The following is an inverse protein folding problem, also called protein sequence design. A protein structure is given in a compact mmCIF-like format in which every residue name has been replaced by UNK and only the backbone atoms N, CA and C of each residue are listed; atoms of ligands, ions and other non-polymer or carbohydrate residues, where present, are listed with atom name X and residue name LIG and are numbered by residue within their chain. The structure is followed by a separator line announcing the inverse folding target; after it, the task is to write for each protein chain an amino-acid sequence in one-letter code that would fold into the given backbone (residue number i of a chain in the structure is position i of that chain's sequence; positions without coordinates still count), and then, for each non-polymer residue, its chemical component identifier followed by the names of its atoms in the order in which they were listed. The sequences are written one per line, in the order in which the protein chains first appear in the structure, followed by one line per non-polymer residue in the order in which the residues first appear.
data_IF_820009192404
#
_entry.id   IF_820009192404
#
_cell.length_a   1.000
_cell.length_b   1.000
_cell.length_c   1.000
_cell.angle_alpha   90.00
_cell.angle_beta   90.00
_cell.angle_gamma   90.00
#
_symmetry.space_group_name_H-M   'P 1'
#
loop_
_entity.id
_entity.type
_entity.pdbx_description
1 polymer ?
#
# COMPACT_ATOMS: atom_id res chain seq x y z
N UNK A 1 26.27 78.56 -66.90
CA UNK A 1 26.27 77.45 -68.27
C UNK A 1 26.23 76.22 -67.50
N UNK A 2 24.80 75.18 -67.62
CA UNK A 2 23.97 74.85 -69.07
C UNK A 2 25.27 73.23 -69.20
N UNK A 3 24.80 72.09 -69.05
CA UNK A 3 23.86 71.92 -69.46
C UNK A 3 23.56 70.25 -69.31
N UNK A 4 22.40 70.10 -68.97
CA UNK A 4 21.83 68.70 -68.66
C UNK A 4 21.91 67.37 -69.92
N UNK A 5 21.44 66.14 -70.45
CA UNK A 5 20.28 65.70 -69.76
C UNK A 5 19.61 64.30 -69.44
N UNK A 6 18.88 64.17 -68.87
CA UNK A 6 17.55 63.07 -69.14
C UNK A 6 17.73 61.34 -70.27
N UNK A 7 16.97 60.56 -68.87
CA UNK A 7 15.69 60.19 -69.15
C UNK A 7 15.67 59.28 -70.00
N UNK A 8 14.76 57.91 -69.79
CA UNK A 8 13.66 56.86 -70.38
C UNK A 8 14.25 55.72 -69.83
N UNK A 9 13.60 54.01 -69.96
CA UNK A 9 11.86 54.59 -69.94
C UNK A 9 11.48 52.92 -69.54
N UNK A 10 10.84 52.30 -69.61
CA UNK A 10 9.86 51.35 -69.28
C UNK A 10 9.62 50.73 -69.70
N UNK A 11 9.60 49.32 -69.46
CA UNK A 11 9.38 47.74 -70.01
C UNK A 11 8.88 46.73 -69.32
N UNK A 12 7.48 46.23 -69.38
CA UNK A 12 6.45 45.69 -68.41
C UNK A 12 6.70 44.48 -69.73
N UNK A 13 6.83 43.20 -69.23
CA UNK A 13 7.03 41.69 -69.60
C UNK A 13 6.61 40.99 -68.55
N UNK A 14 5.45 40.62 -68.13
CA UNK A 14 5.48 39.19 -68.15
C UNK A 14 5.38 37.63 -68.72
N UNK A 15 5.99 36.52 -68.27
CA UNK A 15 5.27 35.47 -68.48
C UNK A 15 5.27 34.87 -67.48
N UNK A 16 4.06 33.98 -67.25
CA UNK A 16 4.01 33.01 -65.89
C UNK A 16 4.55 31.28 -66.87
N UNK A 17 4.98 31.19 -65.84
CA UNK A 17 5.79 29.48 -65.68
C UNK A 17 4.65 28.62 -64.66
N UNK A 18 3.26 28.34 -65.15
CA UNK A 18 2.62 27.02 -64.65
C UNK A 18 2.99 25.85 -65.14
N UNK A 19 2.95 24.87 -63.93
CA UNK A 19 2.80 23.04 -64.20
C UNK A 19 3.79 22.65 -64.89
N UNK A 20 4.29 22.17 -64.28
CA UNK A 20 3.97 20.37 -64.11
C UNK A 20 4.04 19.79 -62.97
N UNK A 21 2.61 19.18 -62.97
CA UNK A 21 2.24 18.21 -61.86
C UNK A 21 2.76 16.76 -61.80
N UNK A 22 3.01 15.86 -60.40
CA UNK A 22 2.92 14.65 -60.89
C UNK A 22 2.16 14.34 -59.67
N UNK A 23 1.31 13.54 -60.23
CA UNK A 23 0.57 12.63 -59.64
C UNK A 23 1.06 11.38 -58.94
N UNK A 24 -0.04 10.59 -58.15
CA UNK A 24 0.10 9.31 -57.98
C UNK A 24 0.96 8.91 -56.43
N UNK A 25 0.49 7.91 -55.33
CA UNK A 25 -0.83 7.59 -55.73
C UNK A 25 -1.50 7.11 -54.13
N UNK A 26 -2.77 7.11 -53.78
CA UNK A 26 -3.19 6.60 -53.00
C UNK A 26 -3.05 5.35 -52.37
N UNK A 27 -2.64 4.65 -51.19
CA UNK A 27 -2.61 3.73 -50.90
C UNK A 27 -3.03 3.48 -49.59
N UNK A 28 -4.76 3.84 -49.49
CA UNK A 28 -4.87 3.38 -48.34
C UNK A 28 -5.32 2.22 -48.18
N UNK A 29 -4.53 1.86 -46.71
CA UNK A 29 -4.96 0.07 -46.30
C UNK A 29 -5.73 -0.06 -44.92
N UNK A 30 -6.73 -0.20 -45.99
CA UNK A 30 -7.60 -0.86 -44.60
C UNK A 30 -7.10 -2.42 -44.44
N UNK A 31 -6.57 -2.03 -42.65
CA UNK A 31 -6.26 -3.65 -42.10
C UNK A 31 -7.44 -3.45 -40.86
N UNK A 32 -8.38 -4.24 -41.34
CA UNK A 32 -9.55 -4.63 -40.47
C UNK A 32 -9.24 -4.39 -38.64
N UNK A 33 -10.50 -3.48 -38.11
CA UNK A 33 -11.10 -3.23 -36.97
C UNK A 33 -11.18 -4.53 -36.68
N UNK A 34 -10.69 -5.09 -35.36
CA UNK A 34 -10.64 -6.82 -34.46
C UNK A 34 -11.59 -5.86 -33.36
N UNK A 35 -13.05 -6.31 -33.90
CA UNK A 35 -14.01 -6.00 -32.95
C UNK A 35 -14.21 -7.18 -31.82
N UNK A 36 -13.36 -6.89 -30.44
CA UNK A 36 -13.37 -7.29 -29.34
C UNK A 36 -14.77 -7.85 -29.19
N UNK A 37 -15.44 -8.72 -29.77
CA UNK A 37 -16.63 -9.25 -29.14
C UNK A 37 -16.48 -9.37 -27.48
N UNK A 38 -17.41 -8.78 -26.90
CA UNK A 38 -17.69 -8.96 -25.87
C UNK A 38 -18.30 -10.35 -25.36
N UNK A 39 -17.74 -11.36 -24.73
CA UNK A 39 -18.73 -12.47 -24.69
C UNK A 39 -19.36 -12.23 -23.34
N UNK A 40 -20.37 -12.45 -23.07
CA UNK A 40 -21.11 -11.92 -21.53
C UNK A 40 -20.50 -13.53 -20.94
N UNK A 41 -19.48 -13.59 -19.51
CA UNK A 41 -19.28 -14.45 -18.61
C UNK A 41 -20.55 -14.59 -18.23
N UNK A 42 -21.73 -15.94 -18.28
CA UNK A 42 -22.51 -16.52 -17.66
C UNK A 42 -22.08 -16.80 -16.40
N UNK A 43 -23.07 -16.39 -15.67
CA UNK A 43 -22.73 -17.08 -13.87
C UNK A 43 -23.29 -18.70 -14.11
N UNK A 44 -22.74 -19.22 -13.75
CA UNK A 44 -22.82 -20.71 -13.50
C UNK A 44 -21.61 -21.52 -12.43
N UNK A 45 -22.33 -21.37 -10.63
CA UNK A 45 -22.07 -22.68 -10.06
C UNK A 45 -23.00 -21.80 -8.87
N UNK A 46 -24.07 -21.71 -8.81
CA UNK A 46 -25.40 -22.15 -7.79
C UNK A 46 -25.37 -23.75 -7.89
N UNK A 47 -24.65 -24.13 -6.76
CA UNK A 47 -25.03 -26.01 -6.48
C UNK A 47 -25.86 -25.45 -4.63
N UNK A 48 -26.92 -25.16 -5.10
CA UNK A 48 -27.73 -25.33 -3.65
C UNK A 48 -27.60 -27.28 -3.08
N UNK A 49 -26.88 -27.35 -1.99
CA UNK A 49 -27.22 -28.86 -1.09
C UNK A 49 -28.02 -28.46 0.22
N UNK A 50 -29.38 -28.55 -0.11
CA UNK A 50 -30.25 -28.56 0.53
C UNK A 50 -30.77 -30.31 0.89
N UNK A 51 -29.67 -30.86 1.80
CA UNK A 51 -30.74 -31.88 3.08
C UNK A 51 -30.41 -32.43 3.76
N UNK A 52 -30.87 -31.76 5.24
CA UNK A 52 -31.74 -32.78 6.03
C UNK A 52 -31.03 -33.87 6.77
N UNK A 53 -30.88 -33.61 8.62
CA UNK A 53 -30.64 -34.85 8.94
C UNK A 53 -31.48 -35.55 8.99
N UNK A 54 -31.28 -37.08 10.18
CA UNK A 54 -32.13 -37.47 10.68
C UNK A 54 -31.85 -36.90 12.32
N UNK A 55 -32.92 -37.27 12.88
CA UNK A 55 -32.89 -36.77 14.43
C UNK A 55 -32.42 -38.28 15.37
N UNK A 56 -32.02 -38.30 16.88
CA UNK A 56 -32.83 -38.90 17.89
C UNK A 56 -32.50 -40.06 17.84
N UNK A 57 -31.29 -40.48 18.92
CA UNK A 57 -30.97 -41.77 19.52
C UNK A 57 -31.55 -41.68 21.21
N UNK A 58 -32.47 -41.88 21.85
CA UNK A 58 -32.43 -41.37 23.37
C UNK A 58 -31.90 -42.72 24.13
N UNK A 59 -31.44 -42.32 25.03
CA UNK A 59 -30.98 -42.90 26.64
C UNK A 59 -30.67 -42.30 27.29
N UNK A 60 -31.89 -42.90 28.25
CA UNK A 60 -31.92 -42.47 30.16
C UNK A 60 -31.18 -43.36 30.63
N UNK A 61 -30.69 -43.04 32.34
CA UNK A 61 -30.49 -43.49 33.29
C UNK A 61 -29.31 -43.38 34.05
N UNK A 62 -28.91 -43.47 35.48
CA UNK A 62 -30.09 -42.76 36.61
C UNK A 62 -29.39 -42.66 37.83
N UNK A 63 -28.90 -42.49 38.95
CA UNK A 63 -29.02 -42.61 40.01
C UNK A 63 -27.48 -41.97 40.20
N UNK A 64 -27.37 -40.78 41.76
CA UNK A 64 -26.95 -41.47 42.88
C UNK A 64 -26.00 -41.56 43.54
N UNK A 65 -24.98 -41.46 44.14
CA UNK A 65 -25.34 -40.43 45.70
C UNK A 65 -24.10 -39.96 46.40
N UNK A 66 -24.29 -38.98 47.40
CA UNK A 66 -23.85 -38.13 48.01
C UNK A 66 -22.20 -38.82 48.68
N UNK A 67 -21.00 -37.75 48.59
CA UNK A 67 -20.82 -37.36 50.09
C UNK A 67 -19.69 -36.33 50.56
N UNK A 68 -20.05 -34.65 51.01
CA UNK A 68 -19.55 -34.11 51.73
C UNK A 68 -18.67 -33.59 52.45
N UNK A 69 -18.06 -32.67 52.65
CA UNK A 69 -17.64 -31.67 53.82
C UNK A 69 -16.27 -31.49 53.04
N UNK A 70 -15.34 -30.90 53.66
CA UNK A 70 -15.93 -29.21 54.80
C UNK A 70 -14.32 -28.37 53.98
N UNK A 71 -14.62 -27.17 54.51
CA UNK A 71 -13.83 -25.92 55.12
C UNK A 71 -12.38 -26.52 54.38
N UNK A 72 -11.73 -25.33 54.06
CA UNK A 72 -11.15 -24.42 54.80
C UNK A 72 -10.59 -23.30 54.27
N UNK A 73 -10.32 -22.02 54.77
CA UNK A 73 -9.62 -20.92 54.00
C UNK A 73 -8.14 -20.91 54.04
N UNK A 74 -7.67 -19.89 53.57
CA UNK A 74 -5.87 -19.31 53.11
C UNK A 74 -5.00 -19.34 54.65
N UNK A 75 -3.83 -19.66 54.56
CA UNK A 75 -3.46 -17.53 54.40
C UNK A 75 -2.10 -17.98 53.32
N UNK A 76 -1.12 -16.78 53.22
CA UNK A 76 -0.69 -16.39 52.57
C UNK A 76 1.02 -16.86 53.13
N UNK A 77 1.57 -17.15 52.49
CA UNK A 77 3.80 -17.37 53.13
C UNK A 77 4.33 -16.27 52.56
N UNK A 78 4.64 -15.66 53.28
CA UNK A 78 5.92 -14.30 53.43
C UNK A 78 7.28 -15.37 53.51
N UNK A 79 7.97 -14.79 52.65
CA UNK A 79 9.66 -15.57 52.48
C UNK A 79 10.82 -14.30 53.20
N UNK A 80 11.07 -14.89 54.31
CA UNK A 80 11.80 -13.94 55.01
C UNK A 80 13.47 -14.25 54.24
N UNK A 81 14.43 -13.47 53.98
CA UNK A 81 15.56 -13.49 53.56
C UNK A 81 16.63 -13.80 54.84
N UNK A 82 17.50 -15.13 54.05
CA UNK A 82 18.61 -15.34 55.19
C UNK A 82 20.16 -15.29 53.83
N UNK A 83 21.32 -14.65 54.16
CA UNK A 83 22.12 -14.31 53.10
C UNK A 83 22.91 -15.16 53.02
N UNK A 84 23.11 -15.49 51.39
CA UNK A 84 24.69 -16.13 51.19
C UNK A 84 25.50 -15.53 50.85
N UNK A 85 26.81 -16.03 50.47
CA UNK A 85 28.06 -15.21 50.38
C UNK A 85 27.79 -14.69 49.11
N UNK A 86 28.71 -13.84 48.38
CA UNK A 86 28.44 -13.13 47.43
C UNK A 86 29.19 -13.47 46.37
N UNK A 87 28.73 -13.77 45.20
CA UNK A 87 29.81 -13.59 43.61
C UNK A 87 29.60 -12.62 43.19
N UNK A 88 30.58 -11.81 43.05
CA UNK A 88 31.29 -10.49 42.57
C UNK A 88 30.58 -10.21 41.03
N UNK A 89 29.18 -9.29 40.56
CA UNK A 89 28.40 -9.42 39.72
C UNK A 89 29.29 -8.79 38.22
N UNK A 90 30.04 -10.01 37.14
CA UNK A 90 30.53 -9.34 35.67
C UNK A 90 30.18 -8.25 35.87
N UNK A 91 31.39 -7.81 35.12
CA UNK A 91 31.42 -6.45 34.63
C UNK A 91 30.39 -5.96 33.59
N UNK A 92 29.69 -4.74 32.86
CA UNK A 92 28.79 -4.45 32.66
C UNK A 92 29.14 -4.63 31.02
N UNK A 93 30.22 -5.02 30.28
CA UNK A 93 30.44 -5.35 28.86
C UNK A 93 30.37 -6.61 28.26
N UNK A 94 30.39 -7.35 29.41
CA UNK A 94 29.85 -8.84 28.50
C UNK A 94 28.40 -9.49 28.23
N UNK A 95 27.07 -8.68 28.99
CA UNK A 95 25.88 -8.24 28.03
C UNK A 95 25.63 -7.85 26.99
N UNK A 96 26.23 -6.71 26.62
CA UNK A 96 26.49 -6.41 25.20
C UNK A 96 27.11 -7.14 24.18
N UNK A 97 28.23 -6.93 24.17
CA UNK A 97 29.14 -8.51 22.68
C UNK A 97 28.05 -9.76 22.65
N UNK A 98 27.27 -10.67 24.16
CA UNK A 98 26.59 -11.60 23.67
C UNK A 98 24.94 -11.26 23.05
N UNK A 99 24.53 -10.58 23.10
CA UNK A 99 23.49 -9.62 22.79
C UNK A 99 24.07 -9.34 20.88
N UNK A 100 24.78 -8.41 21.07
CA UNK A 100 25.28 -8.39 19.86
C UNK A 100 25.50 -9.61 18.47
N UNK A 101 26.07 -10.53 19.27
CA UNK A 101 26.62 -12.01 18.45
C UNK A 101 26.01 -12.46 18.25
N UNK A 102 24.47 -12.42 19.37
CA UNK A 102 23.07 -13.01 18.94
C UNK A 102 22.61 -12.40 17.80
N UNK A 103 22.43 -11.05 17.35
CA UNK A 103 21.92 -10.17 16.51
C UNK A 103 22.59 -10.56 15.54
N UNK A 104 24.08 -10.43 15.28
CA UNK A 104 24.75 -10.94 14.07
C UNK A 104 24.49 -12.49 13.68
N UNK A 105 24.17 -13.04 14.21
CA UNK A 105 24.12 -14.48 14.54
C UNK A 105 22.73 -14.57 13.60
N UNK A 106 21.87 -14.17 14.54
CA UNK A 106 20.50 -13.88 13.75
C UNK A 106 20.17 -13.50 12.35
N UNK A 107 21.13 -12.44 12.11
CA UNK A 107 21.68 -11.39 10.75
C UNK A 107 22.23 -12.73 9.71
N UNK A 108 23.19 -13.41 10.04
CA UNK A 108 23.33 -14.12 9.46
C UNK A 108 22.91 -15.73 9.19
N UNK A 109 21.60 -16.01 9.81
CA UNK A 109 21.01 -17.17 9.73
C UNK A 109 19.40 -17.01 9.07
N UNK A 110 19.15 -15.61 8.54
CA UNK A 110 17.67 -15.11 7.94
C UNK A 110 18.02 -14.31 7.28
N UNK A 111 18.76 -14.10 6.68
CA UNK A 111 18.55 -12.84 5.42
C UNK A 111 18.15 -13.88 3.94
N UNK A 112 17.20 -13.64 4.07
CA UNK A 112 16.81 -14.67 2.85
C UNK A 112 16.50 -13.90 1.23
N UNK A 113 17.77 -12.99 1.50
CA UNK A 113 18.42 -11.82 0.65
C UNK A 113 18.99 -12.58 -0.46
N UNK A 114 19.60 -13.84 -0.21
CA UNK A 114 20.19 -14.62 -1.15
C UNK A 114 19.24 -14.71 -2.42
N UNK A 115 19.93 -14.20 -3.89
CA UNK A 115 18.91 -14.87 -4.55
C UNK A 115 18.12 -13.51 -5.16
N UNK A 116 17.96 -12.45 -4.31
CA UNK A 116 17.54 -11.13 -4.72
C UNK A 116 18.33 -10.25 -5.03
N UNK A 117 18.79 -10.30 -6.31
CA UNK A 117 19.33 -9.19 -7.55
C UNK A 117 18.53 -8.38 -7.97
N UNK A 118 17.69 -7.54 -6.93
CA UNK A 118 16.91 -6.80 -7.08
C UNK A 118 17.52 -5.34 -7.17
N UNK A 119 18.52 -4.58 -6.95
CA UNK A 119 19.54 -3.82 -6.99
C UNK A 119 19.63 -3.08 -8.27
N UNK A 120 18.71 -1.70 -8.38
CA UNK A 120 18.97 -0.87 -10.04
C UNK A 120 20.33 -1.05 -10.07
N UNK A 121 20.36 -1.40 -11.61
CA UNK A 121 21.48 -1.60 -12.42
C UNK A 121 21.97 -0.37 -12.51
N UNK A 122 23.10 -0.27 -11.86
CA UNK A 122 24.31 0.78 -12.28
C UNK A 122 24.31 1.39 -13.84
N UNK A 123 24.21 2.36 -14.30
CA UNK A 123 23.92 2.48 -15.68
C UNK A 123 26.05 3.86 -15.95
N UNK A 124 26.31 2.98 -16.24
CA UNK A 124 27.28 4.17 -16.58
C UNK A 124 27.59 4.49 -18.11
N UNK A 125 27.62 6.09 -17.93
CA UNK A 125 28.08 6.52 -19.65
C UNK A 125 25.92 7.06 -19.90
N UNK A 126 25.19 7.53 -19.27
CA UNK A 126 23.86 7.74 -19.75
C UNK A 126 23.40 9.28 -18.92
N UNK A 127 23.33 10.02 -19.19
CA UNK A 127 22.82 11.20 -18.44
C UNK A 127 21.12 11.39 -17.93
N UNK A 128 21.21 9.84 -17.81
CA UNK A 128 19.68 9.78 -17.30
C UNK A 128 20.12 9.73 -15.57
N UNK A 129 18.70 10.49 -15.10
CA UNK A 129 19.08 10.95 -13.12
C UNK A 129 18.88 9.69 -13.00
N UNK A 130 19.65 9.33 -12.17
CA UNK A 130 20.08 7.89 -10.95
C UNK A 130 18.37 8.40 -9.92
N UNK A 131 17.50 7.89 -9.71
CA UNK A 131 16.65 7.88 -9.25
C UNK A 131 16.85 7.09 -7.68
N UNK A 132 17.73 6.30 -7.72
CA UNK A 132 18.49 5.72 -6.16
C UNK A 132 18.99 6.28 -5.70
N UNK A 133 19.70 7.41 -6.13
CA UNK A 133 20.34 7.94 -5.05
C UNK A 133 19.80 9.85 -5.29
N UNK A 134 19.93 10.28 -6.34
CA UNK A 134 19.32 11.75 -6.78
C UNK A 134 17.98 11.65 -5.85
N UNK A 135 18.18 13.25 -5.43
CA UNK A 135 17.50 14.36 -4.98
C UNK A 135 16.41 15.22 -6.23
N UNK A 136 17.29 14.76 -7.47
CA UNK A 136 16.40 15.87 -8.13
C UNK A 136 15.17 16.56 -8.23
N UNK A 137 15.09 18.08 -8.54
CA UNK A 137 13.87 18.32 -8.38
C UNK A 137 12.89 18.55 -7.44
N UNK A 138 13.50 18.09 -6.11
CA UNK A 138 12.72 17.66 -4.93
C UNK A 138 12.69 19.31 -3.85
N UNK A 139 11.57 19.87 -3.98
CA UNK A 139 11.29 21.70 -2.98
C UNK A 139 11.67 22.18 -4.11
N UNK A 140 11.54 22.33 -5.75
CA UNK A 140 12.51 23.14 -6.79
C UNK A 140 10.98 23.87 -6.97
N UNK A 141 9.73 23.44 -7.46
CA UNK A 141 8.65 24.08 -7.71
C UNK A 141 7.40 23.84 -6.92
N UNK A 142 6.91 24.77 -6.53
CA UNK A 142 5.33 24.50 -6.37
C UNK A 142 4.74 23.54 -7.75
N UNK A 143 3.58 22.72 -7.10
CA UNK A 143 2.48 22.39 -8.41
C UNK A 143 1.72 23.08 -8.57
N UNK A 144 1.01 23.05 -9.86
CA UNK A 144 0.07 24.07 -10.12
C UNK A 144 -1.11 23.92 -9.40
N UNK A 145 -1.98 25.33 -9.69
CA UNK A 145 -3.09 25.63 -8.56
C UNK A 145 -4.23 24.47 -8.82
N UNK A 146 -4.40 23.86 -10.01
CA UNK A 146 -5.20 23.19 -10.38
C UNK A 146 -4.67 21.29 -9.64
N UNK A 147 -3.37 21.66 -9.68
CA UNK A 147 -2.92 20.17 -9.01
C UNK A 147 -3.11 20.18 -7.86
N UNK A 148 -2.98 21.37 -6.69
CA UNK A 148 -2.73 21.62 -5.60
C UNK A 148 -4.26 21.34 -5.03
N UNK A 149 -5.54 22.01 -5.93
CA UNK A 149 -6.79 21.81 -5.97
C UNK A 149 -7.43 20.59 -5.14
N UNK A 150 -6.57 19.72 -6.71
CA UNK A 150 -7.15 18.35 -6.37
C UNK A 150 -6.77 17.14 -5.09
N UNK A 151 -5.42 17.25 -5.11
CA UNK A 151 -4.26 16.76 -4.07
C UNK A 151 -4.72 17.17 -2.53
N UNK A 152 -5.47 18.53 -2.30
CA UNK A 152 -5.62 18.62 -1.08
C UNK A 152 -7.14 18.70 -1.23
N UNK A 153 -8.01 18.65 -1.72
CA UNK A 153 -9.40 18.04 -2.14
C UNK A 153 -9.55 16.85 -0.60
N UNK A 154 -10.86 17.84 0.19
CA UNK A 154 -11.22 16.33 1.00
C UNK A 154 -11.51 15.02 0.62
N UNK A 155 -11.38 14.12 1.48
CA UNK A 155 -12.23 13.05 1.38
C UNK A 155 -13.49 12.71 1.39
N UNK A 156 -13.85 12.04 0.36
CA UNK A 156 -15.17 11.20 0.57
C UNK A 156 -15.37 10.19 1.45
N UNK A 157 -16.12 10.67 2.66
CA UNK A 157 -16.56 9.89 3.73
C UNK A 157 -17.10 7.85 3.29
N UNK A 158 -17.44 8.01 2.05
CA UNK A 158 -17.67 6.69 1.75
C UNK A 158 -16.44 5.94 1.58
N UNK A 159 -15.48 6.83 1.01
CA UNK A 159 -13.82 5.76 0.59
C UNK A 159 -13.21 5.86 1.96
N UNK A 160 -13.36 6.17 3.12
CA UNK A 160 -12.62 5.63 4.24
C UNK A 160 -13.19 4.38 4.97
N UNK A 161 -12.23 3.26 4.73
CA UNK A 161 -12.64 1.98 5.37
C UNK A 161 -11.74 2.34 6.84
N UNK A 162 -12.13 1.37 7.64
CA UNK A 162 -11.93 1.22 9.25
C UNK A 162 -11.36 -0.09 9.17
N UNK A 163 -10.14 -0.79 9.64
CA UNK A 163 -10.03 -1.63 10.67
C UNK A 163 -10.25 -2.13 11.69
N UNK A 164 -11.05 -3.76 12.08
CA UNK A 164 -11.35 -3.66 13.43
C UNK A 164 -10.95 -3.24 14.17
N UNK A 165 -9.62 -2.83 14.24
CA UNK A 165 -8.91 -2.42 15.18
C UNK A 165 -9.70 -0.31 15.62
N UNK A 166 -10.07 -0.19 14.72
CA UNK A 166 -10.39 1.28 14.85
C UNK A 166 -10.28 2.34 13.90
N UNK A 167 -8.70 2.07 13.38
CA UNK A 167 -7.85 2.88 12.49
C UNK A 167 -8.71 2.66 11.24
N UNK A 168 -8.60 4.06 10.56
CA UNK A 168 -9.42 4.47 10.06
C UNK A 168 -8.14 4.52 8.10
N UNK A 169 -8.82 3.67 6.93
CA UNK A 169 -7.20 4.18 6.16
C UNK A 169 -8.27 4.65 4.51
N UNK A 170 -7.50 5.18 4.05
CA UNK A 170 -7.83 5.01 2.48
C UNK A 170 -7.26 3.79 1.68
N UNK A 171 -8.12 3.02 0.98
CA UNK A 171 -7.59 2.26 0.42
C UNK A 171 -7.44 2.19 -1.08
N UNK A 172 -5.86 1.56 -1.27
CA UNK A 172 -4.51 2.00 -2.10
C UNK A 172 -5.08 2.42 -3.61
N UNK A 173 -6.09 1.61 -4.25
CA UNK A 173 -7.15 2.34 -5.31
C UNK A 173 -6.81 3.36 -5.18
N UNK A 174 -7.59 4.22 -4.40
CA UNK A 174 -8.36 5.76 -4.37
C UNK A 174 -6.94 6.55 -4.70
N UNK A 175 -5.56 6.43 -3.75
CA UNK A 175 -4.66 7.05 -3.86
C UNK A 175 -4.25 7.13 -5.35
N UNK A 176 -4.05 6.34 -5.91
CA UNK A 176 -3.82 5.45 -7.45
C UNK A 176 -4.52 6.38 -8.61
N UNK A 177 -5.83 6.54 -7.99
CA UNK A 177 -7.18 7.13 -8.86
C UNK A 177 -6.99 8.88 -8.59
N UNK A 178 -6.56 9.06 -7.45
CA UNK A 178 -6.00 11.03 -7.17
C UNK A 178 -4.74 11.26 -7.62
N UNK A 179 -3.78 9.77 -8.12
CA UNK A 179 -2.50 10.34 -8.71
C UNK A 179 -3.22 10.68 -10.58
N UNK A 180 -3.56 9.71 -10.89
CA UNK A 180 -4.25 9.59 -12.01
C UNK A 180 -5.07 10.52 -12.63
N UNK A 181 -5.81 11.12 -11.83
CA UNK A 181 -6.38 12.44 -11.95
C UNK A 181 -5.59 13.77 -11.77
N UNK A 182 -4.37 13.58 -10.92
CA UNK A 182 -4.11 14.63 -10.86
C UNK A 182 -2.97 15.12 -12.37
N UNK A 183 -2.02 13.74 -12.13
CA UNK A 183 -0.98 13.91 -13.18
C UNK A 183 -0.56 13.20 -14.46
N UNK A 184 -1.67 12.74 -14.48
CA UNK A 184 -2.19 11.84 -15.76
C UNK A 184 -1.36 10.40 -15.48
N UNK A 185 -2.14 9.11 -15.92
CA UNK A 185 -1.38 8.11 -16.15
C UNK A 185 0.05 8.15 -17.04
N UNK A 186 1.12 7.75 -16.34
CA UNK A 186 2.49 7.95 -17.18
C UNK A 186 3.22 9.07 -16.62
N UNK A 187 2.53 10.45 -15.68
CA UNK A 187 3.06 11.34 -14.99
C UNK A 187 3.23 11.18 -13.63
N UNK A 188 3.45 10.15 -12.88
CA UNK A 188 3.96 9.39 -11.75
C UNK A 188 4.58 8.28 -11.56
N UNK A 189 5.40 7.57 -10.71
CA UNK A 189 6.05 6.26 -10.78
C UNK A 189 6.73 6.05 -8.79
N UNK A 190 6.62 5.06 -8.87
CA UNK A 190 7.79 5.26 -7.67
C UNK A 190 8.93 4.41 -7.89
N UNK A 191 10.24 4.61 -7.79
CA UNK A 191 11.70 4.53 -8.53
C UNK A 191 11.93 3.55 -6.96
N UNK A 192 12.48 2.40 -7.24
CA UNK A 192 13.22 1.28 -6.11
C UNK A 192 14.12 2.31 -5.62
N UNK A 193 14.48 2.49 -4.19
CA UNK A 193 16.00 2.97 -3.53
C UNK A 193 16.51 1.94 -2.91
N UNK A 194 17.42 1.41 -3.33
CA UNK A 194 18.16 0.03 -2.57
C UNK A 194 17.72 -0.85 -2.69
N UNK A 195 18.19 -1.98 -2.10
CA UNK A 195 17.92 -3.37 -2.37
C UNK A 195 17.01 -3.84 -1.39
N UNK A 196 16.25 -5.02 -1.39
CA UNK A 196 15.09 -5.27 -0.67
C UNK A 196 15.84 -5.81 0.38
N UNK A 197 15.39 -5.44 1.57
CA UNK A 197 15.64 -6.12 2.74
C UNK A 197 14.76 -7.00 3.50
N UNK A 198 14.86 -8.47 3.39
CA UNK A 198 14.05 -9.21 3.75
C UNK A 198 14.64 -10.15 5.11
N UNK A 199 14.30 -9.45 5.89
CA UNK A 199 13.99 -10.70 6.92
C UNK A 199 12.95 -11.54 7.28
N UNK A 200 13.02 -12.70 8.23
CA UNK A 200 12.28 -13.97 8.09
C UNK A 200 10.95 -13.61 8.17
N UNK A 201 10.04 -12.50 8.32
CA UNK A 201 8.96 -12.45 8.66
C UNK A 201 8.74 -10.87 7.88
N UNK A 202 9.17 -10.35 7.61
CA UNK A 202 9.30 -8.88 6.77
C UNK A 202 9.59 -8.51 5.83
N UNK A 203 9.15 -8.14 4.39
CA UNK A 203 10.03 -6.80 3.45
C UNK A 203 9.88 -5.74 3.53
N UNK A 204 10.82 -5.44 3.46
CA UNK A 204 11.07 -3.42 3.45
C UNK A 204 11.97 -2.76 2.07
N UNK A 205 11.84 -2.21 1.67
CA UNK A 205 12.57 -1.38 1.07
C UNK A 205 12.19 0.27 0.77
N UNK A 206 13.13 1.33 0.67
CA UNK A 206 12.78 2.32 0.40
C UNK A 206 12.02 2.99 -0.98
N UNK A 207 11.56 3.69 -1.25
CA UNK A 207 10.91 3.83 -2.84
C UNK A 207 11.25 5.82 -2.43
N UNK A 208 11.21 6.32 -4.04
CA UNK A 208 11.55 7.63 -4.18
C UNK A 208 9.88 7.83 -4.98
N UNK A 209 9.15 8.39 -5.20
CA UNK A 209 8.07 9.17 -5.40
C UNK A 209 8.50 10.22 -6.31
N UNK A 210 8.41 9.88 -7.85
CA UNK A 210 9.05 10.43 -8.99
C UNK A 210 7.51 11.02 -9.88
N UNK A 211 7.43 12.27 -10.18
CA UNK A 211 6.64 13.00 -10.84
C UNK A 211 6.56 13.56 -11.59
N UNK A 212 6.36 14.14 -12.49
CA UNK A 212 6.42 14.90 -13.99
C UNK A 212 8.01 15.17 -14.22
N UNK A 213 8.80 14.00 -13.92
CA UNK A 213 10.25 14.16 -13.44
C UNK A 213 11.10 14.39 -12.93
N UNK A 214 10.25 14.75 -11.80
CA UNK A 214 11.42 15.28 -10.44
C UNK A 214 10.60 14.52 -9.03
N UNK A 215 11.73 13.71 -8.13
CA UNK A 215 11.29 13.86 -6.93
C UNK A 215 10.44 14.70 -5.94
N UNK A 216 9.59 13.69 -5.16
CA UNK A 216 8.66 14.73 -4.27
C UNK A 216 8.50 14.04 -3.20
N UNK A 217 9.11 12.94 -2.77
CA UNK A 217 9.28 12.40 -1.66
C UNK A 217 9.40 10.75 -1.37
N UNK A 218 10.17 10.58 -0.71
CA UNK A 218 10.86 9.42 -0.39
C UNK A 218 10.38 8.60 1.10
N UNK A 219 9.99 7.49 0.74
CA UNK A 219 9.08 6.46 1.71
C UNK A 219 9.88 4.96 2.17
N UNK A 220 9.66 4.37 2.79
CA UNK A 220 10.09 3.46 3.48
C UNK A 220 8.85 2.31 2.92
N UNK A 221 8.58 1.57 2.62
CA UNK A 221 7.54 0.02 2.68
C UNK A 221 7.90 -0.65 3.54
N UNK A 222 7.11 -1.47 3.88
CA UNK A 222 7.34 -2.86 4.19
C UNK A 222 5.81 -3.41 4.39
N UNK A 223 6.02 -4.59 4.38
CA UNK A 223 5.39 -5.46 4.50
C UNK A 223 5.21 -6.88 4.88
N UNK A 224 5.01 -7.23 6.42
CA UNK A 224 4.81 -8.79 6.70
C UNK A 224 4.44 -9.96 5.64
N UNK A 225 5.10 -10.91 5.96
CA UNK A 225 4.97 -12.23 5.02
C UNK A 225 4.65 -13.46 6.46
N UNK A 226 4.52 -14.49 5.90
CA UNK A 226 4.42 -15.73 7.10
C UNK A 226 5.63 -16.48 6.14
N UNK A 227 5.34 -16.90 5.42
CA UNK A 227 6.14 -18.28 4.66
C UNK A 227 7.08 -17.32 3.73
N UNK A 228 8.01 -18.14 3.09
CA UNK A 228 8.76 -17.42 2.29
C UNK A 228 8.16 -17.66 0.64
N UNK A 229 7.39 -18.44 0.29
CA UNK A 229 7.34 -18.08 -0.47
C UNK A 229 5.74 -17.54 -0.86
N UNK A 230 5.55 -16.49 0.08
CA UNK A 230 4.49 -15.06 0.37
C UNK A 230 5.43 -14.08 0.27
N UNK A 231 7.13 -13.82 -0.36
CA UNK A 231 8.02 -12.83 -0.36
C UNK A 231 7.45 -11.93 -1.65
N UNK A 232 7.76 -12.89 -2.87
CA UNK A 232 6.95 -11.89 -3.90
C UNK A 232 5.72 -11.17 -4.02
N UNK A 233 4.28 -11.64 -3.38
CA UNK A 233 3.36 -10.71 -2.61
C UNK A 233 3.54 -9.72 -1.56
N UNK A 234 4.87 -9.97 -0.66
CA UNK A 234 5.49 -9.16 0.21
C UNK A 234 6.23 -8.02 -0.24
N UNK A 235 6.51 -8.02 -1.49
CA UNK A 235 7.49 -7.47 -2.47
C UNK A 235 6.46 -5.97 -2.87
N UNK A 236 5.52 -6.55 -3.86
CA UNK A 236 4.36 -5.81 -4.10
C UNK A 236 3.92 -4.89 -3.20
N UNK A 237 3.56 -5.43 -2.25
CA UNK A 237 2.79 -4.73 -0.35
C UNK A 237 3.47 -4.27 -0.05
N UNK A 238 4.76 -4.19 -0.13
CA UNK A 238 5.63 -3.09 0.45
C UNK A 238 5.59 -2.00 -0.09
N UNK A 239 5.73 -2.21 -2.04
CA UNK A 239 5.51 -0.97 -2.97
C UNK A 239 4.38 -0.32 -2.42
N UNK A 240 3.20 -0.74 -2.50
CA UNK A 240 1.83 -0.33 -2.07
C UNK A 240 2.09 0.82 -1.19
N UNK A 241 2.23 0.10 0.08
CA UNK A 241 2.87 0.35 1.06
C UNK A 241 3.73 1.80 1.12
N UNK A 242 4.78 1.69 0.28
CA UNK A 242 5.47 2.94 0.47
C UNK A 242 4.85 4.33 -0.36
N UNK A 243 4.38 3.61 -1.46
CA UNK A 243 3.44 4.59 -2.63
C UNK A 243 2.40 5.75 -1.33
N UNK A 244 1.64 4.83 -0.64
CA UNK A 244 0.38 5.69 0.46
C UNK A 244 1.20 6.95 1.19
N UNK A 245 2.39 6.28 1.83
CA UNK A 245 3.22 6.95 2.67
C UNK A 245 3.80 8.57 1.80
N UNK A 246 4.40 8.08 0.29
CA UNK A 246 4.60 9.25 -0.24
C UNK A 246 3.82 10.43 -0.68
N UNK A 247 2.71 9.30 -0.34
CA UNK A 247 1.25 10.43 -0.98
C UNK A 247 0.77 11.28 0.58
N UNK A 248 0.85 10.91 1.21
CA UNK A 248 1.21 11.62 2.32
C UNK A 248 1.89 13.25 1.92
N UNK A 249 2.85 13.03 1.43
CA UNK A 249 3.69 14.34 1.29
C UNK A 249 2.95 15.45 0.61
N UNK A 250 2.18 14.77 -0.40
CA UNK A 250 1.55 15.79 -1.33
C UNK A 250 0.08 16.19 -0.87
N UNK A 251 -0.31 15.96 0.54
CA UNK A 251 -1.35 16.45 1.09
C UNK A 251 -2.56 15.66 0.94
N UNK A 252 -2.27 14.59 0.13
CA UNK A 252 -3.64 13.52 0.35
C UNK A 252 -3.76 12.47 1.26
N UNK A 253 -5.20 12.27 1.68
CA UNK A 253 -5.67 12.10 2.56
C UNK A 253 -5.33 12.62 4.08
N UNK A 254 -4.73 13.64 4.49
CA UNK A 254 -4.18 14.00 5.37
C UNK A 254 -5.33 14.21 6.59
N UNK A 255 -6.08 14.19 6.58
CA UNK A 255 -7.11 14.10 7.12
C UNK A 255 -7.70 12.81 8.04
N UNK A 256 -6.97 11.77 7.38
CA UNK A 256 -7.00 10.42 8.36
C UNK A 256 -5.84 10.60 9.42
N UNK A 257 -5.06 11.49 9.57
CA UNK A 257 -4.06 12.23 10.82
C UNK A 257 -4.42 12.80 11.40
N UNK A 258 -5.62 14.00 11.07
CA UNK A 258 -6.49 14.69 12.15
C UNK A 258 -7.01 13.98 12.91
N UNK A 259 -6.57 14.44 14.54
CA UNK A 259 -7.80 13.55 15.73
C UNK A 259 -8.88 14.03 15.62
N UNK A 260 -9.03 15.44 15.04
CA UNK A 260 -10.97 15.89 14.85
C UNK A 260 -11.62 15.44 14.10
N UNK A 261 -10.82 15.12 12.76
CA UNK A 261 -11.27 14.35 11.44
C UNK A 261 -11.58 12.97 12.03
N UNK A 262 -10.67 12.18 12.71
CA UNK A 262 -11.11 10.58 13.30
C UNK A 262 -11.95 10.59 14.39
N UNK A 263 -12.00 11.56 15.29
CA UNK A 263 -12.86 11.38 16.46
C UNK A 263 -14.55 11.68 15.76
N UNK A 264 -14.49 12.67 14.65
CA UNK A 264 -15.75 13.10 13.96
C UNK A 264 -16.72 11.85 13.30
N UNK A 265 -15.38 11.32 12.80
CA UNK A 265 -16.17 9.96 11.76
C UNK A 265 -16.18 8.52 12.14
N UNK A 266 -15.23 8.43 13.48
CA UNK A 266 -15.51 7.64 14.47
C UNK A 266 -17.13 7.36 15.13
N UNK A 267 -17.58 8.45 15.43
CA UNK A 267 -18.76 8.98 16.14
C UNK A 267 -20.04 8.73 14.89
N UNK A 268 -19.68 9.28 13.48
CA UNK A 268 -20.82 9.31 12.35
C UNK A 268 -21.29 8.24 11.56
N UNK A 269 -19.65 7.69 11.52
CA UNK A 269 -19.97 6.31 10.41
C UNK A 269 -19.23 5.14 11.25
N UNK A 270 -19.03 4.78 12.35
CA UNK A 270 -18.44 3.82 12.74
C UNK A 270 -19.44 3.40 13.80
N UNK A 271 -19.67 2.05 14.39
CA UNK A 271 -20.07 1.37 15.17
C UNK A 271 -19.23 -0.12 15.63
N UNK A 272 -18.93 -0.25 17.44
CA UNK A 272 -18.30 -0.99 18.17
C UNK A 272 -19.41 -2.27 18.67
N UNK A 273 -18.87 -3.60 17.89
CA UNK A 273 -19.90 -4.41 17.65
C UNK A 273 -18.78 -5.82 18.76
N UNK A 274 -19.86 -6.53 19.94
CA UNK A 274 -19.27 -7.52 19.97
C UNK A 274 -19.53 -8.63 18.78
N UNK A 275 -17.90 -9.30 18.91
CA UNK A 275 -18.00 -10.42 18.02
C UNK A 275 -17.07 -11.61 18.70
N UNK A 276 -17.37 -12.68 18.35
CA UNK A 276 -16.98 -14.12 18.77
C UNK A 276 -16.56 -14.54 17.57
N UNK A 277 -15.68 -15.51 18.02
CA UNK A 277 -14.72 -15.98 16.84
C UNK A 277 -15.32 -17.55 16.47
N UNK A 278 -15.72 -18.10 15.35
CA UNK A 278 -17.11 -19.09 15.16
C UNK A 278 -15.84 -20.80 15.46
N UNK A 279 -14.97 -20.51 15.01
CA UNK A 279 -14.10 -21.75 15.79
C UNK A 279 -13.34 -21.82 17.24
N UNK A 280 -12.83 -20.93 17.91
CA UNK A 280 -12.11 -20.80 19.15
C UNK A 280 -12.97 -19.94 19.90
N UNK A 281 -14.61 -19.89 19.73
CA UNK A 281 -15.29 -19.01 20.73
C UNK A 281 -15.00 -17.76 21.34
N UNK A 282 -13.60 -17.04 21.40
CA UNK A 282 -13.18 -16.24 21.64
C UNK A 282 -14.01 -14.74 21.60
N UNK A 283 -14.55 -14.14 22.66
CA UNK A 283 -15.12 -12.96 22.32
C UNK A 283 -14.08 -11.69 22.18
N UNK A 284 -14.62 -10.79 21.43
CA UNK A 284 -13.56 -9.32 21.84
C UNK A 284 -14.25 -8.16 20.75
N UNK A 285 -14.53 -7.19 21.31
CA UNK A 285 -15.07 -6.18 20.38
C UNK A 285 -14.52 -5.31 19.51
N UNK A 286 -14.96 -5.08 18.41
CA UNK A 286 -14.59 -4.57 17.41
C UNK A 286 -14.96 -3.07 16.97
N UNK A 287 -14.73 -2.31 16.67
CA UNK A 287 -15.03 -1.25 15.10
C UNK A 287 -15.40 -1.50 14.22
N UNK A 288 -16.50 -1.50 13.13
CA UNK A 288 -16.51 -1.39 12.34
C UNK A 288 -17.47 -0.33 11.38
N UNK A 289 -17.70 -0.05 10.39
CA UNK A 289 -18.26 0.74 9.53
C UNK A 289 -20.13 0.77 10.05
N UNK A 290 -20.81 1.43 9.97
CA UNK A 290 -22.40 1.38 10.68
C UNK A 290 -22.66 0.87 9.45
N UNK A 291 -22.65 0.88 8.11
CA UNK A 291 -23.11 -0.16 6.96
C UNK A 291 -22.44 -1.26 6.30
N UNK A 292 -21.41 -1.77 7.14
CA UNK A 292 -20.69 -2.97 6.94
C UNK A 292 -21.35 -4.30 8.09
N UNK A 293 -20.81 -5.22 7.54
CA UNK A 293 -21.50 -6.56 8.19
C UNK A 293 -20.45 -7.14 8.51
N UNK A 294 -20.50 -8.00 9.96
CA UNK A 294 -19.47 -8.84 10.38
C UNK A 294 -18.81 -9.61 9.59
N UNK A 295 -17.91 -9.73 9.23
CA UNK A 295 -17.46 -10.59 8.39
C UNK A 295 -16.52 -11.72 9.35
N UNK A 296 -16.67 -13.63 7.91
CA UNK A 296 -15.99 -14.57 8.95
C UNK A 296 -14.73 -14.27 9.11
N UNK A 297 -13.85 -14.88 10.12
CA UNK A 297 -14.30 -15.32 11.10
C UNK A 297 -15.10 -15.07 12.57
N UNK A 298 -15.83 -14.28 12.18
CA UNK A 298 -16.34 -13.82 13.56
C UNK A 298 -17.61 -13.73 13.17
N UNK A 299 -18.72 -13.70 14.35
CA UNK A 299 -20.09 -13.81 14.47
C UNK A 299 -20.37 -12.87 15.25
N UNK A 300 -21.36 -11.94 15.39
CA UNK A 300 -22.21 -10.78 16.35
C UNK A 300 -22.48 -11.66 17.50
N UNK A 301 -21.77 -11.36 18.61
CA UNK A 301 -22.39 -11.79 19.96
C UNK A 301 -22.84 -11.24 20.49
N UNK A 302 -24.08 -11.52 21.40
CA UNK A 302 -24.76 -10.46 22.29
C UNK A 302 -23.17 -10.21 23.39
N UNK A 303 -23.24 -8.98 23.88
CA UNK A 303 -22.63 -8.39 25.03
C UNK A 303 -23.18 -9.78 26.27
#
# INVERSE_FOLDING_TARGET
MLTAPIRRSIGLLIPSASSRAAPLAYRSQQVQARAFSASPITAAYATTQTRRAPAAATAASKSATTSSKTSSATPQRTVVATPGPASEPAPPTARNTTADAASKAAQSQRSLTDGLSDQPLSTEGVPAIDWTRSYHGLGDVAFSKEQQETLLAPLDVDDVEVKPDGILYLPEIKYRRILNKTFGPGGWGLAPRGESIVTGKLVTREYGMVVQGRLVSIARGEQQYFDPDGIPTATEGCKSNALMRCCKDLGIASELWDPRFIRKFMRESTKEVWVEHVTTKRKKKIVIRKDDVVKYPFKESKA
#
